data_IF_641451040772
#
_entry.id   IF_641451040772
#
_cell.length_a   1.000
_cell.length_b   1.000
_cell.length_c   1.000
_cell.angle_alpha   90.00
_cell.angle_beta   90.00
_cell.angle_gamma   90.00
#
_symmetry.space_group_name_H-M   'P 1'
#
loop_
_entity.id
_entity.type
_entity.pdbx_description
1 polymer ?
#
# COMPACT_ATOMS: atom_id res chain seq x y z
N UNK A 1 48.97 12.80 -6.20
CA UNK A 1 49.45 11.98 -7.17
C UNK A 1 48.30 10.74 -7.57
N UNK A 2 47.78 10.00 -8.35
CA UNK A 2 47.20 9.27 -8.20
C UNK A 2 47.95 7.94 -9.47
N UNK A 3 48.03 6.82 -9.00
CA UNK A 3 48.51 6.08 -9.19
C UNK A 3 47.94 5.25 -10.12
N UNK A 4 48.41 4.49 -10.84
CA UNK A 4 47.40 3.43 -12.08
C UNK A 4 48.13 1.87 -11.20
N UNK A 5 47.06 1.31 -10.79
CA UNK A 5 47.43 0.12 -10.27
C UNK A 5 46.78 -1.44 -11.50
N UNK A 6 45.94 -0.51 -12.16
CA UNK A 6 46.44 -2.37 -13.09
C UNK A 6 45.56 -1.15 -14.77
N UNK A 7 46.57 -1.93 -15.67
CA UNK A 7 46.06 -1.61 -17.11
C UNK A 7 44.94 -1.72 -17.81
N UNK A 8 43.78 -1.91 -17.49
CA UNK A 8 42.42 -2.42 -17.58
C UNK A 8 42.23 -3.89 -17.44
N UNK A 9 42.66 -4.71 -16.66
CA UNK A 9 41.59 -5.99 -16.35
C UNK A 9 40.73 -5.21 -15.74
N UNK A 10 39.19 -5.58 -15.82
CA UNK A 10 38.26 -5.04 -14.86
C UNK A 10 38.39 -5.34 -13.62
N UNK A 11 38.05 -4.68 -12.11
CA UNK A 11 38.62 -5.30 -10.80
C UNK A 11 37.13 -5.97 -10.65
N UNK A 12 37.50 -7.25 -9.63
CA UNK A 12 36.72 -8.19 -9.55
C UNK A 12 36.14 -7.68 -8.43
N UNK A 13 34.56 -7.97 -8.59
CA UNK A 13 33.49 -7.32 -8.40
C UNK A 13 33.64 -8.16 -6.32
N UNK A 14 33.30 -6.97 -5.36
CA UNK A 14 33.45 -7.19 -3.92
C UNK A 14 31.67 -8.01 -4.05
N UNK A 15 31.70 -9.09 -3.47
CA UNK A 15 30.73 -9.62 -3.30
C UNK A 15 29.78 -9.45 -1.78
N UNK A 16 28.29 -9.07 -2.24
CA UNK A 16 27.42 -8.73 -1.15
C UNK A 16 26.57 -9.84 -0.81
N UNK A 17 26.57 -10.54 0.16
CA UNK A 17 26.05 -11.68 0.71
C UNK A 17 26.84 -12.54 1.60
N UNK A 18 26.43 -13.97 1.50
CA UNK A 18 27.43 -14.81 2.35
C UNK A 18 28.84 -15.22 2.04
N UNK A 19 29.23 -15.18 0.81
CA UNK A 19 30.57 -15.27 -0.07
C UNK A 19 31.06 -13.88 -0.20
N UNK A 20 31.22 -12.86 0.42
CA UNK A 20 31.44 -11.88 0.95
C UNK A 20 31.73 -11.13 1.72
N UNK A 21 30.60 -9.72 2.01
CA UNK A 21 30.14 -9.22 2.80
C UNK A 21 28.57 -8.75 2.86
N UNK A 22 28.45 -9.65 4.18
CA UNK A 22 26.63 -9.52 4.73
C UNK A 22 26.31 -8.19 5.20
N UNK A 23 25.14 -7.39 4.66
CA UNK A 23 24.36 -6.86 5.04
C UNK A 23 24.36 -7.00 6.82
N UNK A 24 24.19 -5.59 7.21
CA UNK A 24 23.29 -6.11 8.17
C UNK A 24 21.86 -5.94 8.24
N UNK A 25 21.10 -6.59 9.22
CA UNK A 25 19.88 -7.29 9.20
C UNK A 25 18.95 -6.28 10.02
N UNK A 26 19.45 -4.93 11.26
CA UNK A 26 18.56 -4.54 12.14
C UNK A 26 18.27 -3.23 11.91
N UNK A 27 19.68 -2.17 11.80
CA UNK A 27 20.32 -1.21 12.26
C UNK A 27 20.71 -0.36 10.70
N UNK A 28 19.63 0.32 10.23
CA UNK A 28 19.63 1.63 9.01
C UNK A 28 21.00 2.52 9.65
N UNK A 29 20.71 3.10 10.25
CA UNK A 29 22.19 4.32 11.32
C UNK A 29 22.36 4.27 12.51
N UNK A 30 23.40 4.23 12.81
CA UNK A 30 24.00 4.48 14.46
C UNK A 30 24.36 6.44 14.76
N UNK A 31 24.75 6.64 14.21
CA UNK A 31 24.83 8.22 13.93
C UNK A 31 25.84 8.21 12.86
N UNK A 32 26.29 9.95 12.84
CA UNK A 32 26.86 10.57 11.31
C UNK A 32 28.48 10.84 11.91
N UNK A 33 28.59 9.87 13.14
CA UNK A 33 30.37 10.08 13.50
C UNK A 33 30.56 8.43 13.13
N UNK A 34 29.60 7.48 12.82
CA UNK A 34 29.87 6.04 12.87
C UNK A 34 30.43 5.45 11.73
N UNK A 35 31.20 4.89 11.99
CA UNK A 35 32.22 3.90 11.08
C UNK A 35 32.17 2.43 11.04
N UNK A 36 31.38 1.65 11.51
CA UNK A 36 30.96 0.78 11.65
C UNK A 36 30.07 -0.59 10.42
N UNK A 37 30.26 -1.11 9.82
CA UNK A 37 30.00 -1.32 8.49
C UNK A 37 29.24 -2.94 9.18
N UNK A 38 29.65 -3.06 9.97
CA UNK A 38 29.02 -4.46 10.38
C UNK A 38 27.84 -4.52 10.74
N UNK A 39 27.51 -3.29 11.68
CA UNK A 39 26.11 -2.99 12.48
C UNK A 39 24.80 -2.31 12.02
N UNK A 40 25.44 -1.17 11.05
CA UNK A 40 25.18 -0.13 10.27
C UNK A 40 25.27 -0.27 8.89
N UNK A 41 23.38 0.00 8.36
CA UNK A 41 23.45 -0.21 6.97
C UNK A 41 23.96 0.98 6.58
N UNK A 42 23.92 2.13 6.95
CA UNK A 42 24.54 3.64 6.47
C UNK A 42 25.95 3.21 6.23
N UNK A 43 26.85 2.95 6.99
CA UNK A 43 28.03 2.40 6.91
C UNK A 43 28.25 1.22 6.14
N UNK A 44 27.53 0.27 6.08
CA UNK A 44 28.11 -0.98 5.23
C UNK A 44 27.68 -0.22 3.76
N UNK A 45 26.77 0.52 3.12
CA UNK A 45 26.71 0.92 1.70
C UNK A 45 28.00 2.28 2.02
N UNK A 46 27.95 2.70 2.16
CA UNK A 46 28.63 3.75 2.19
C UNK A 46 30.53 3.89 2.16
N UNK A 47 31.18 2.06 2.54
CA UNK A 47 32.54 1.62 2.86
C UNK A 47 32.00 0.90 1.24
N UNK A 48 31.24 1.09 0.89
CA UNK A 48 30.90 0.46 -1.05
C UNK A 48 30.59 1.00 -2.05
N UNK A 49 30.54 3.01 -1.91
CA UNK A 49 30.17 3.53 -2.56
C UNK A 49 31.08 3.95 -3.62
N UNK A 50 30.95 3.74 -4.94
CA UNK A 50 31.89 3.83 -6.12
C UNK A 50 32.41 2.06 -6.54
N UNK A 51 32.28 1.22 -5.55
CA UNK A 51 32.91 0.06 -5.73
C UNK A 51 32.06 -0.98 -6.85
N UNK A 52 32.60 -1.34 -7.65
CA UNK A 52 31.71 -2.89 -8.40
C UNK A 52 31.35 -3.97 -7.99
N UNK A 53 30.12 -4.25 -7.60
CA UNK A 53 29.79 -5.18 -6.64
C UNK A 53 28.90 -6.61 -7.51
N UNK A 54 28.58 -7.64 -6.85
CA UNK A 54 28.34 -8.59 -7.22
C UNK A 54 27.43 -9.08 -6.15
N UNK A 55 25.53 -9.72 -6.71
CA UNK A 55 25.28 -10.32 -5.28
C UNK A 55 24.61 -11.59 -6.27
N UNK A 56 25.23 -12.65 -5.57
CA UNK A 56 24.78 -13.90 -5.79
C UNK A 56 23.61 -14.40 -5.10
N UNK A 57 22.86 -14.84 -6.30
CA UNK A 57 21.22 -15.59 -5.98
C UNK A 57 20.28 -14.94 -5.78
N UNK A 58 20.41 -13.39 -5.97
CA UNK A 58 19.15 -12.41 -5.36
C UNK A 58 18.07 -12.64 -5.98
N UNK A 59 17.08 -12.74 -5.09
CA UNK A 59 15.67 -12.56 -5.24
C UNK A 59 14.84 -11.29 -4.83
N UNK A 60 14.21 -10.95 -5.68
CA UNK A 60 13.58 -9.76 -5.48
C UNK A 60 12.57 -9.80 -4.34
N UNK A 61 12.65 -8.58 -3.65
CA UNK A 61 11.96 -7.84 -2.35
C UNK A 61 11.03 -6.96 -2.89
N UNK A 62 11.25 -6.03 -3.89
CA UNK A 62 10.60 -5.09 -3.96
C UNK A 62 10.30 -4.89 -5.71
N UNK A 63 9.07 -4.92 -6.24
CA UNK A 63 8.95 -5.60 -7.61
C UNK A 63 9.40 -3.86 -8.59
N UNK A 64 9.58 -4.10 -9.53
CA UNK A 64 10.00 -2.43 -10.83
C UNK A 64 8.96 -1.21 -10.52
N UNK A 65 9.44 -0.22 -10.08
CA UNK A 65 8.26 0.53 -9.83
C UNK A 65 8.46 1.81 -11.07
N UNK A 66 8.14 2.70 -11.00
CA UNK A 66 7.82 3.62 -11.82
C UNK A 66 9.47 4.56 -12.50
N UNK A 67 10.34 4.51 -11.46
CA UNK A 67 11.11 5.34 -11.40
C UNK A 67 12.87 4.03 -12.10
N UNK A 68 12.71 2.95 -12.26
CA UNK A 68 13.04 1.66 -13.00
C UNK A 68 13.67 1.47 -12.10
N UNK A 69 13.44 1.17 -10.66
CA UNK A 69 13.91 0.89 -9.43
C UNK A 69 13.29 -0.04 -9.39
N UNK A 70 13.92 -1.64 -8.34
CA UNK A 70 13.64 -2.75 -7.95
C UNK A 70 14.50 -3.02 -6.90
N UNK A 71 14.14 -3.71 -5.71
CA UNK A 71 14.76 -4.41 -4.47
C UNK A 71 15.01 -5.76 -4.44
N UNK A 72 16.04 -6.38 -4.05
CA UNK A 72 16.63 -7.45 -3.91
C UNK A 72 17.18 -7.84 -2.58
N UNK A 73 17.00 -9.24 -2.57
CA UNK A 73 17.96 -9.62 -0.80
C UNK A 73 18.84 -10.45 -1.50
N UNK A 74 20.29 -10.88 -0.79
CA UNK A 74 21.55 -11.70 -1.05
C UNK A 74 21.04 -12.89 -1.06
N UNK A 75 21.70 -14.11 -1.72
CA UNK A 75 21.69 -15.20 -1.70
C UNK A 75 20.81 -16.45 -1.10
N UNK A 76 19.21 -16.00 -1.82
CA UNK A 76 18.18 -15.95 -2.27
C UNK A 76 17.31 -15.72 -0.56
N UNK A 77 17.66 -14.96 0.49
CA UNK A 77 17.16 -14.65 1.53
C UNK A 77 17.64 -15.18 2.86
N UNK A 78 18.68 -15.68 2.79
CA UNK A 78 19.09 -17.35 3.91
C UNK A 78 20.33 -16.08 5.01
N UNK A 79 20.24 -15.18 4.45
CA UNK A 79 20.84 -13.75 5.70
C UNK A 79 19.80 -12.85 5.80
N UNK A 80 18.69 -12.92 5.09
CA UNK A 80 17.87 -11.44 5.26
C UNK A 80 17.11 -11.75 6.71
N UNK A 81 16.76 -10.95 7.86
CA UNK A 81 15.43 -11.03 8.63
C UNK A 81 14.38 -10.66 7.96
N UNK A 82 12.97 -11.16 8.42
CA UNK A 82 11.70 -10.39 8.22
C UNK A 82 10.86 -11.35 6.66
N UNK A 83 12.10 -12.36 6.37
CA UNK A 83 11.14 -13.28 4.74
C UNK A 83 10.37 -13.58 5.61
N UNK A 84 8.91 -13.15 3.95
CA UNK A 84 7.66 -13.55 4.27
C UNK A 84 7.29 -15.10 3.62
N UNK A 85 6.32 -15.83 2.86
CA UNK A 85 5.84 -16.35 2.32
C UNK A 85 5.64 -16.13 1.12
N UNK A 86 5.42 -14.79 0.65
CA UNK A 86 5.59 -14.36 -0.55
C UNK A 86 6.96 -14.43 -1.08
N UNK A 87 7.77 -14.20 -0.35
CA UNK A 87 9.03 -13.68 -1.14
C UNK A 87 9.28 -12.38 -0.91
N UNK A 88 8.98 -11.74 -0.12
CA UNK A 88 9.34 -10.30 0.29
C UNK A 88 10.01 -10.39 1.14
N UNK A 89 10.16 -9.24 1.66
CA UNK A 89 11.12 -9.13 3.03
C UNK A 89 10.27 -7.75 4.10
N UNK A 90 9.29 -8.04 5.40
CA UNK A 90 8.53 -7.41 5.84
C UNK A 90 9.11 -6.94 7.07
N UNK A 91 8.50 -5.34 7.26
CA UNK A 91 9.40 -4.41 7.65
C UNK A 91 8.43 -4.81 9.44
N UNK A 92 8.89 -4.82 10.25
CA UNK A 92 8.30 -5.05 11.79
C UNK A 92 9.16 -4.53 12.73
N UNK A 93 8.22 -4.07 13.85
CA UNK A 93 9.11 -2.70 14.86
C UNK A 93 10.28 -3.32 14.95
N UNK A 94 11.19 -2.23 15.16
CA UNK A 94 12.82 -1.95 15.31
C UNK A 94 13.66 -2.61 13.90
N UNK A 95 12.87 -3.25 13.13
CA UNK A 95 13.58 -3.57 11.48
C UNK A 95 13.34 -2.73 10.63
N UNK A 96 14.30 -2.03 10.37
CA UNK A 96 14.16 -1.08 8.78
C UNK A 96 14.88 -2.20 7.68
N UNK A 97 15.10 -3.28 7.46
CA UNK A 97 15.59 -3.98 6.71
C UNK A 97 16.92 -3.65 5.66
N UNK A 98 17.86 -3.31 6.57
CA UNK A 98 19.05 -2.74 5.64
C UNK A 98 19.70 -3.74 4.47
N UNK A 99 19.25 -5.10 5.33
CA UNK A 99 19.76 -6.08 3.57
C UNK A 99 19.19 -5.93 2.63
N UNK A 100 18.27 -5.44 2.54
CA UNK A 100 17.72 -4.45 0.78
C UNK A 100 18.48 -3.76 0.09
N UNK A 101 18.56 -4.49 -1.10
CA UNK A 101 19.36 -3.38 -2.02
C UNK A 101 18.66 -3.08 -3.61
N UNK A 102 18.73 -1.50 -2.96
CA UNK A 102 18.02 -1.16 -4.38
C UNK A 102 18.94 -1.14 -5.47
N UNK A 103 18.33 -1.74 -6.64
CA UNK A 103 18.92 -2.22 -7.83
C UNK A 103 18.27 -0.95 -9.06
N UNK A 104 19.04 0.22 -9.54
CA UNK A 104 18.86 1.23 -10.21
C UNK A 104 18.93 0.64 -11.74
N UNK A 105 17.76 0.62 -12.66
CA UNK A 105 17.90 0.54 -14.19
C UNK A 105 18.67 1.52 -14.62
N UNK A 106 19.52 1.78 -16.10
CA UNK A 106 19.20 2.78 -17.04
C UNK A 106 18.19 2.72 -17.83
N UNK A 107 17.75 3.71 -18.36
CA UNK A 107 16.75 4.29 -19.46
C UNK A 107 17.11 3.13 -20.97
N UNK A 108 18.50 2.57 -21.10
CA UNK A 108 18.37 1.67 -22.19
C UNK A 108 17.91 0.34 -21.75
N UNK A 109 18.11 0.23 -20.73
CA UNK A 109 17.56 -1.28 -19.67
C UNK A 109 15.46 -0.74 -19.86
N UNK A 110 14.83 -0.16 -19.88
CA UNK A 110 13.87 0.40 -19.79
C UNK A 110 13.44 0.47 -21.01
N UNK A 111 11.87 -0.39 -21.38
CA UNK A 111 11.15 -1.18 -19.66
C UNK A 111 11.03 -2.62 -20.16
N UNK A 112 12.39 -3.17 -20.36
CA UNK A 112 12.16 -4.64 -20.71
C UNK A 112 12.29 -5.30 -19.25
N UNK A 113 13.56 -4.47 -18.11
CA UNK A 113 13.03 -4.94 -17.04
C UNK A 113 11.99 -4.72 -15.99
N UNK A 114 10.95 -5.64 -16.16
CA UNK A 114 9.92 -5.66 -15.18
C UNK A 114 10.00 -6.63 -14.15
N UNK A 115 10.23 -6.54 -12.81
CA UNK A 115 10.48 -7.55 -11.87
C UNK A 115 9.04 -7.22 -11.27
N UNK A 116 9.05 -9.17 -10.94
CA UNK A 116 7.79 -8.97 -9.86
C UNK A 116 8.49 -9.30 -8.33
N UNK A 117 7.98 -9.28 -7.56
CA UNK A 117 8.22 -10.11 -6.35
C UNK A 117 8.72 -12.16 -6.31
N UNK A 118 9.71 -11.73 -5.78
CA UNK A 118 10.05 -13.34 -5.93
C UNK A 118 10.52 -13.75 -6.95
N UNK A 119 11.15 -12.92 -8.16
CA UNK A 119 11.50 -13.17 -9.42
C UNK A 119 13.10 -13.24 -8.89
N UNK A 120 14.09 -14.10 -9.32
CA UNK A 120 15.03 -14.04 -8.87
C UNK A 120 16.43 -14.06 -10.20
N UNK A 121 17.44 -14.23 -9.89
CA UNK A 121 18.83 -14.15 -11.05
C UNK A 121 20.00 -15.04 -10.27
N UNK A 122 20.55 -15.83 -11.35
CA UNK A 122 21.95 -16.12 -10.81
C UNK A 122 22.81 -14.89 -10.27
N UNK A 123 22.95 -14.36 -10.94
CA UNK A 123 23.74 -12.39 -10.49
C UNK A 123 23.13 -11.07 -11.10
N UNK A 124 23.17 -10.83 -9.95
CA UNK A 124 23.44 -9.00 -10.45
C UNK A 124 24.77 -8.35 -9.75
N UNK A 125 24.96 -7.60 -11.41
CA UNK A 125 26.22 -6.95 -11.29
C UNK A 125 26.42 -5.79 -11.48
N UNK A 126 26.94 -4.37 -10.63
CA UNK A 126 26.96 -2.96 -10.57
C UNK A 126 27.75 -2.37 -10.15
N UNK A 127 27.57 -1.16 -10.05
CA UNK A 127 28.17 -0.13 -9.53
C UNK A 127 27.22 0.76 -8.36
N UNK A 128 28.15 0.49 -6.95
CA UNK A 128 27.44 1.43 -5.88
C UNK A 128 27.54 2.79 -5.81
N UNK A 129 26.21 3.28 -6.04
CA UNK A 129 25.95 4.65 -5.69
C UNK A 129 25.52 5.21 -4.75
N UNK A 130 24.84 6.40 -4.90
CA UNK A 130 23.89 7.32 -3.46
C UNK A 130 22.88 8.29 -4.10
N UNK A 131 22.03 8.07 -3.96
CA UNK A 131 21.09 9.19 -5.10
C UNK A 131 19.84 9.56 -4.17
N UNK A 132 19.72 10.86 -3.82
CA UNK A 132 18.31 11.16 -3.06
C UNK A 132 18.33 10.57 -1.60
N UNK A 133 18.95 10.30 -0.78
CA UNK A 133 19.23 9.45 0.91
C UNK A 133 18.59 7.81 0.19
N UNK A 134 19.13 7.25 -0.78
CA UNK A 134 19.16 5.40 -0.79
C UNK A 134 20.93 5.35 -1.24
N UNK A 135 20.88 4.41 -1.02
CA UNK A 135 22.12 3.91 -1.60
C UNK A 135 21.56 2.45 -2.82
N UNK A 136 22.14 2.66 -3.72
CA UNK A 136 21.49 1.75 -5.28
C UNK A 136 22.83 1.70 -6.00
N UNK A 137 22.39 0.32 -6.44
CA UNK A 137 23.50 0.12 -7.48
C UNK A 137 23.20 -0.02 -9.00
N UNK A 138 23.98 0.66 -9.47
CA UNK A 138 23.30 0.49 -11.27
C UNK A 138 23.76 -0.22 -11.99
N UNK A 139 22.87 -1.12 -12.08
CA UNK A 139 22.86 -2.33 -12.75
C UNK A 139 23.74 -2.23 -14.19
N UNK A 140 24.35 -3.08 -14.04
CA UNK A 140 25.26 -3.62 -15.50
C UNK A 140 25.15 -4.71 -16.10
N UNK A 141 25.54 -5.95 -15.12
CA UNK A 141 24.54 -6.77 -15.51
C UNK A 141 23.99 -8.24 -15.12
N UNK A 142 23.36 -8.37 -15.60
CA UNK A 142 21.89 -9.37 -14.87
C UNK A 142 22.19 -10.94 -15.60
N UNK A 143 22.38 -11.62 -14.58
CA UNK A 143 22.67 -13.52 -15.38
C UNK A 143 21.39 -14.48 -14.40
N UNK A 144 20.81 -15.20 -15.70
CA UNK A 144 20.21 -16.12 -15.10
C UNK A 144 18.81 -15.57 -14.37
N UNK A 145 18.28 -15.05 -15.28
CA UNK A 145 17.29 -14.69 -14.44
C UNK A 145 15.82 -15.59 -14.71
N UNK A 146 14.81 -15.61 -13.28
CA UNK A 146 13.83 -17.08 -13.54
C UNK A 146 12.46 -15.76 -12.94
N UNK A 147 11.68 -15.80 -13.29
CA UNK A 147 10.42 -15.50 -12.57
C UNK A 147 9.91 -15.99 -12.01
N UNK A 148 8.81 -16.06 -11.17
CA UNK A 148 7.86 -16.13 -10.38
C UNK A 148 6.48 -15.96 -11.07
N UNK A 149 5.81 -17.37 -11.12
CA UNK A 149 4.62 -17.16 -11.10
C UNK A 149 3.84 -16.91 -10.45
N UNK A 150 3.29 -16.01 -10.35
CA UNK A 150 1.66 -15.31 -10.02
C UNK A 150 0.81 -15.73 -10.19
N UNK A 151 0.44 -16.85 -9.46
CA UNK A 151 -1.37 -17.10 -9.15
C UNK A 151 -2.41 -16.25 -8.14
N UNK A 152 -2.77 -15.27 -8.60
CA UNK A 152 -3.84 -14.54 -7.26
C UNK A 152 -4.78 -15.70 -6.18
N UNK A 153 -4.82 -15.50 -5.82
CA UNK A 153 -5.87 -16.64 -4.32
C UNK A 153 -7.31 -16.01 -4.59
N UNK A 154 -7.78 -16.82 -4.95
CA UNK A 154 -9.47 -16.61 -5.13
C UNK A 154 -9.54 -16.27 -3.33
N UNK A 155 -10.06 -14.96 -2.52
CA UNK A 155 -10.32 -14.82 -1.29
C UNK A 155 -11.54 -14.77 -1.14
N UNK A 156 -12.67 -14.43 -2.02
CA UNK A 156 -13.70 -14.06 -1.76
C UNK A 156 -14.51 -15.76 -2.17
N UNK A 157 -15.86 -16.12 -1.82
CA UNK A 157 -16.81 -17.11 -2.26
C UNK A 157 -18.23 -16.46 -2.50
N UNK A 158 -18.55 -17.00 -3.27
CA UNK A 158 -20.04 -16.91 -3.54
C UNK A 158 -21.48 -16.02 -1.97
N UNK A 159 -22.02 -15.01 -2.04
CA UNK A 159 -22.57 -15.04 -0.76
C UNK A 159 -23.58 -16.11 -0.15
N UNK A 160 -22.75 -15.97 1.12
CA UNK A 160 -23.87 -17.00 1.89
C UNK A 160 -24.69 -15.78 3.06
N UNK A 161 -25.67 -16.81 3.66
CA UNK A 161 -26.80 -15.77 3.86
C UNK A 161 -26.62 -15.29 5.41
N UNK A 162 -25.56 -16.13 6.57
CA UNK A 162 -25.02 -15.43 7.61
C UNK A 162 -23.64 -14.76 7.94
N UNK A 163 -23.49 -14.21 6.33
CA UNK A 163 -22.17 -13.36 6.13
C UNK A 163 -22.29 -12.01 5.47
N UNK A 164 -21.67 -11.63 6.27
CA UNK A 164 -21.53 -10.19 5.39
C UNK A 164 -20.34 -9.91 5.08
N UNK A 165 -19.95 -9.67 3.55
CA UNK A 165 -18.81 -9.25 3.25
C UNK A 165 -18.54 -7.93 2.69
N UNK A 166 -17.70 -7.06 3.35
CA UNK A 166 -16.71 -5.72 3.36
C UNK A 166 -15.74 -5.82 2.46
N UNK A 167 -15.21 -5.22 1.76
CA UNK A 167 -13.88 -4.97 0.66
C UNK A 167 -13.23 -3.92 1.20
N UNK A 168 -12.29 -3.75 1.87
CA UNK A 168 -11.36 -2.39 1.31
C UNK A 168 -10.51 -2.09 0.12
N UNK A 169 -10.33 -1.56 -0.84
CA UNK A 169 -10.03 -1.21 -2.10
C UNK A 169 -9.62 0.52 -2.26
N UNK A 170 -8.23 0.51 -2.18
CA UNK A 170 -7.65 1.98 -2.61
C UNK A 170 -7.56 1.66 -3.95
N UNK A 171 -8.08 2.46 -5.03
CA UNK A 171 -8.16 2.64 -6.40
C UNK A 171 -7.04 3.42 -7.06
N UNK A 172 -6.23 3.82 -6.11
CA UNK A 172 -5.22 4.77 -6.36
C UNK A 172 -5.81 5.53 -7.55
N UNK A 173 -6.41 7.03 -7.08
CA UNK A 173 -6.81 8.03 -8.23
C UNK A 173 -7.41 8.02 -9.04
N UNK A 174 -8.32 6.91 -8.67
CA UNK A 174 -9.23 6.20 -9.87
C UNK A 174 -10.23 7.48 -10.66
N UNK A 175 -9.91 7.73 -11.81
CA UNK A 175 -10.90 8.62 -12.40
C UNK A 175 -11.00 7.53 -14.10
N UNK A 176 -12.35 8.96 -14.66
CA UNK A 176 -12.92 7.97 -15.88
C UNK A 176 -12.52 8.76 -17.33
N UNK A 177 -11.52 9.30 -17.23
CA UNK A 177 -11.00 10.38 -18.35
C UNK A 177 -9.30 10.27 -18.39
N UNK A 178 -9.02 10.37 -19.52
CA UNK A 178 -7.29 11.06 -19.76
C UNK A 178 -7.19 12.45 -19.09
N UNK A 179 -6.37 12.65 -18.34
CA UNK A 179 -6.37 13.65 -18.24
C UNK A 179 -5.05 14.32 -18.43
N UNK A 180 -5.00 16.22 -18.49
CA UNK A 180 -4.10 16.82 -19.65
C UNK A 180 -2.77 17.25 -19.21
N UNK A 181 -1.82 17.06 -19.56
CA UNK A 181 -0.46 17.49 -18.55
C UNK A 181 -0.40 18.50 -18.24
N UNK A 182 -1.15 19.52 -18.99
CA UNK A 182 -0.65 20.96 -18.58
C UNK A 182 -1.75 21.24 -17.83
N UNK A 183 -2.74 20.31 -17.16
CA UNK A 183 -3.90 20.87 -16.08
C UNK A 183 -3.38 20.06 -14.96
N UNK A 184 -2.53 19.47 -14.52
CA UNK A 184 -2.53 19.05 -13.28
C UNK A 184 -1.56 19.73 -12.58
N UNK A 185 -1.30 19.76 -11.68
CA UNK A 185 -0.18 20.41 -10.27
C UNK A 185 1.11 19.95 -10.52
N UNK A 186 0.73 18.60 -10.84
CA UNK A 186 2.24 17.83 -11.59
C UNK A 186 1.63 17.15 -12.65
N UNK A 187 2.89 16.91 -13.55
CA UNK A 187 2.71 16.85 -15.14
C UNK A 187 3.02 15.36 -14.53
N UNK A 188 1.54 14.64 -14.18
CA UNK A 188 1.59 13.11 -13.75
C UNK A 188 -0.17 13.06 -14.05
N UNK A 189 -0.35 13.53 -15.55
CA UNK A 189 -1.74 12.40 -16.33
C UNK A 189 -1.63 11.43 -16.07
N UNK A 190 -2.54 10.63 -14.97
CA UNK A 190 -3.05 9.81 -15.57
C UNK A 190 -3.68 9.11 -16.10
N UNK A 191 -3.99 7.69 -16.81
CA UNK A 191 -4.53 7.09 -17.62
C UNK A 191 -5.60 5.90 -17.27
N UNK A 192 -6.48 6.12 -16.29
CA UNK A 192 -6.95 5.26 -15.65
C UNK A 192 -8.05 4.36 -16.76
N UNK A 193 -8.30 5.09 -17.81
CA UNK A 193 -9.26 3.73 -18.66
C UNK A 193 -8.43 3.87 -20.09
N UNK A 194 -7.66 4.07 -20.88
CA UNK A 194 -6.94 3.76 -21.44
C UNK A 194 -5.99 2.80 -21.09
N UNK A 195 -5.43 2.57 -19.53
CA UNK A 195 -4.82 1.46 -19.23
C UNK A 195 -5.99 0.09 -19.04
N UNK A 196 -7.11 0.72 -19.21
CA UNK A 196 -8.29 -0.42 -18.25
C UNK A 196 -8.29 -0.63 -16.96
N UNK A 197 -8.26 0.17 -16.25
CA UNK A 197 -7.50 0.04 -14.88
C UNK A 197 -9.45 -0.21 -13.79
N UNK A 198 -10.48 0.69 -14.72
CA UNK A 198 -11.61 -0.19 -14.54
C UNK A 198 -12.07 -1.52 -14.62
N UNK A 199 -11.63 -2.01 -15.75
CA UNK A 199 -12.21 -3.76 -16.02
C UNK A 199 -11.16 -4.45 -15.14
N UNK A 200 -10.32 -4.23 -14.82
CA UNK A 200 -8.98 -5.05 -13.88
C UNK A 200 -9.61 -4.82 -12.18
N UNK A 201 -9.74 -3.85 -11.72
CA UNK A 201 -10.16 -3.39 -10.29
C UNK A 201 -11.94 -4.42 -10.62
N UNK A 202 -12.71 -4.27 -11.82
CA UNK A 202 -13.89 -5.31 -11.81
C UNK A 202 -13.40 -6.97 -11.98
N UNK A 203 -12.66 -7.05 -12.35
CA UNK A 203 -12.46 -8.56 -12.51
C UNK A 203 -11.73 -8.98 -11.03
N UNK A 204 -11.08 -8.31 -9.99
CA UNK A 204 -10.33 -8.37 -8.90
C UNK A 204 -11.39 -8.52 -7.92
N UNK A 205 -12.63 -7.40 -8.06
CA UNK A 205 -14.01 -7.25 -7.46
C UNK A 205 -15.03 -8.78 -7.88
N UNK A 206 -14.78 -8.54 -9.29
CA UNK A 206 -15.64 -10.16 -9.22
C UNK A 206 -15.19 -11.85 -9.33
N UNK A 207 -14.21 -11.73 -9.57
CA UNK A 207 -13.26 -13.06 -9.80
C UNK A 207 -12.44 -14.06 -8.73
N UNK A 208 -12.12 -12.57 -7.78
CA UNK A 208 -11.08 -13.06 -6.67
C UNK A 208 -11.70 -12.72 -5.30
N UNK A 209 -12.08 -11.53 -5.18
CA UNK A 209 -13.11 -10.98 -4.31
C UNK A 209 -14.16 -11.59 -4.37
N UNK A 210 -14.95 -12.63 -4.81
CA UNK A 210 -16.34 -13.10 -4.97
C UNK A 210 -17.55 -11.59 -4.66
N UNK A 211 -17.39 -10.66 -5.22
CA UNK A 211 -18.81 -9.99 -5.13
C UNK A 211 -18.94 -9.57 -4.07
N UNK A 212 -18.24 -8.97 -3.58
CA UNK A 212 -18.57 -8.23 -1.73
C UNK A 212 -19.65 -7.78 -1.52
N UNK A 213 -20.74 -7.99 -0.41
CA UNK A 213 -21.92 -7.15 -0.37
C UNK A 213 -21.50 -5.73 -0.54
N UNK A 214 -20.64 -4.76 0.27
CA UNK A 214 -20.11 -3.76 0.47
C UNK A 214 -18.70 -3.68 -0.43
N UNK A 215 -18.43 -2.56 -1.10
CA UNK A 215 -17.09 -2.42 -1.48
C UNK A 215 -16.57 -0.66 -0.60
N UNK A 216 -15.57 -0.60 -0.05
CA UNK A 216 -15.34 0.88 0.61
C UNK A 216 -13.87 1.35 -0.40
N UNK A 217 -13.90 2.21 -1.12
CA UNK A 217 -13.31 2.39 -1.90
C UNK A 217 -12.52 3.49 -1.25
N UNK A 218 -10.87 3.68 -1.06
CA UNK A 218 -10.00 4.84 -1.03
C UNK A 218 -9.48 5.55 -2.35
N UNK A 219 -9.03 6.54 -2.51
CA UNK A 219 -9.09 7.46 -3.76
C UNK A 219 -9.64 7.27 -4.87
N UNK A 220 -11.40 7.86 -4.84
CA UNK A 220 -12.24 7.95 -5.66
C UNK A 220 -11.64 9.65 -5.99
N UNK A 221 -11.50 9.72 -7.50
CA UNK A 221 -11.36 10.94 -7.80
C UNK A 221 -12.61 11.76 -8.31
N UNK A 222 -12.70 12.89 -8.81
CA UNK A 222 -13.41 13.81 -9.43
C UNK A 222 -13.91 12.77 -10.95
N UNK A 223 -14.77 13.21 -11.38
CA UNK A 223 -15.48 12.99 -13.02
C UNK A 223 -14.17 13.90 -13.80
N UNK A 224 -13.46 14.55 -13.60
CA UNK A 224 -12.21 15.36 -14.43
C UNK A 224 -10.92 14.71 -14.06
N UNK A 225 -10.57 13.88 -13.08
CA UNK A 225 -9.62 13.56 -12.38
C UNK A 225 -8.84 14.80 -11.18
N UNK A 226 -7.57 14.94 -11.58
CA UNK A 226 -7.12 15.97 -10.61
C UNK A 226 -6.62 16.77 -11.82
N UNK A 227 -7.53 17.79 -12.29
CA UNK A 227 -7.45 18.62 -13.58
C UNK A 227 -7.93 19.91 -12.66
N UNK A 228 -7.55 21.02 -12.89
CA UNK A 228 -8.06 22.52 -12.32
C UNK A 228 -8.87 22.72 -12.93
N UNK A 229 -10.09 22.54 -11.86
CA UNK A 229 -11.46 22.86 -12.74
C UNK A 229 -12.23 23.42 -11.00
N UNK A 230 -13.51 23.24 -11.33
CA UNK A 230 -14.55 23.82 -10.20
C UNK A 230 -15.37 22.15 -9.78
N UNK A 231 -15.28 21.33 -10.78
CA UNK A 231 -15.63 20.20 -10.57
C UNK A 231 -15.33 18.89 -9.14
N UNK A 232 -16.54 19.06 -8.73
CA UNK A 232 -16.10 18.34 -7.42
C UNK A 232 -16.89 17.00 -7.60
N UNK A 233 -17.59 16.68 -8.57
CA UNK A 233 -18.37 15.27 -8.35
C UNK A 233 -17.55 14.38 -9.05
N UNK A 234 -18.27 13.15 -8.39
CA UNK A 234 -17.44 11.58 -8.77
C UNK A 234 -18.75 10.99 -9.13
N UNK A 235 -19.59 11.28 -9.74
CA UNK A 235 -20.87 10.11 -10.00
C UNK A 235 -20.38 9.43 -11.00
N UNK A 236 -19.96 9.95 -12.28
CA UNK A 236 -19.58 9.52 -13.51
C UNK A 236 -18.09 8.06 -12.91
N UNK A 237 -17.02 8.64 -12.23
CA UNK A 237 -16.32 7.72 -11.95
C UNK A 237 -16.64 6.60 -11.13
N UNK A 238 -17.52 6.79 -10.28
CA UNK A 238 -18.62 6.01 -9.52
C UNK A 238 -19.18 4.81 -10.60
N UNK A 239 -20.14 5.81 -11.89
CA UNK A 239 -20.93 4.81 -12.89
C UNK A 239 -19.81 3.84 -13.55
N UNK A 240 -19.08 4.09 -14.26
CA UNK A 240 -18.03 3.68 -15.19
C UNK A 240 -17.59 2.25 -14.75
N UNK A 241 -16.98 2.79 -13.18
CA UNK A 241 -16.55 1.34 -12.30
C UNK A 241 -17.39 0.55 -11.59
N UNK A 242 -18.95 0.93 -11.38
CA UNK A 242 -20.16 -0.03 -11.64
C UNK A 242 -20.85 -0.66 -12.72
N UNK A 243 -20.82 -0.38 -13.89
CA UNK A 243 -20.66 -0.60 -15.41
C UNK A 243 -20.01 -1.74 -15.56
N UNK A 244 -18.19 -1.72 -15.54
CA UNK A 244 -17.29 -2.01 -15.85
C UNK A 244 -17.80 -4.01 -14.36
N UNK A 245 -17.58 -3.38 -13.41
CA UNK A 245 -17.94 -4.88 -12.30
C UNK A 245 -19.60 -5.42 -12.88
N UNK A 246 -20.17 -4.90 -13.41
CA UNK A 246 -21.69 -5.32 -14.32
C UNK A 246 -21.17 -6.30 -15.55
N UNK A 247 -20.46 -5.43 -15.95
CA UNK A 247 -19.86 -6.11 -17.02
C UNK A 247 -18.98 -7.50 -17.00
N UNK A 248 -18.48 -7.26 -16.06
CA UNK A 248 -17.32 -8.64 -15.43
C UNK A 248 -18.46 -9.45 -15.12
N UNK A 249 -19.88 -9.33 -14.37
CA UNK A 249 -20.84 -10.55 -13.79
C UNK A 249 -21.14 -10.23 -12.82
N UNK A 250 -20.87 -8.99 -12.26
CA UNK A 250 -21.03 -8.85 -10.77
C UNK A 250 -22.48 -8.11 -10.78
N UNK A 251 -22.94 -8.10 -9.45
CA UNK A 251 -23.72 -7.30 -9.35
C UNK A 251 -24.26 -5.98 -9.44
N UNK A 252 -25.03 -5.25 -9.41
CA UNK A 252 -25.83 -4.31 -9.88
C UNK A 252 -25.47 -3.24 -8.37
N UNK A 253 -23.91 -2.61 -8.35
CA UNK A 253 -23.95 -1.61 -7.14
C UNK A 253 -24.30 -0.56 -7.15
N UNK A 254 -24.99 -0.24 -6.47
CA UNK A 254 -25.23 1.59 -5.54
C UNK A 254 -24.27 2.16 -4.79
N UNK A 255 -24.02 3.20 -5.55
CA UNK A 255 -23.12 3.93 -5.06
C UNK A 255 -23.30 4.96 -3.81
N UNK A 256 -22.37 5.48 -2.72
CA UNK A 256 -22.86 6.26 -1.73
C UNK A 256 -21.54 6.99 -1.73
N UNK A 257 -21.78 7.88 -2.05
CA UNK A 257 -20.52 9.66 -1.96
C UNK A 257 -20.77 10.74 -1.55
N UNK A 258 -20.22 11.60 -1.16
CA UNK A 258 -20.87 13.01 -0.47
C UNK A 258 -19.26 13.83 -1.29
N UNK A 259 -19.86 14.79 -2.60
CA UNK A 259 -19.03 15.39 -3.03
C UNK A 259 -18.50 16.59 -1.98
N UNK A 260 -17.11 16.47 -2.28
CA UNK A 260 -16.40 17.47 -1.08
C UNK A 260 -16.43 19.14 -1.70
N UNK A 261 -16.31 19.84 -0.75
CA UNK A 261 -16.14 21.27 -1.35
C UNK A 261 -14.38 21.41 -1.59
N UNK A 262 -14.63 22.42 -2.81
CA UNK A 262 -13.68 22.36 -3.84
C UNK A 262 -11.91 22.90 -3.31
N UNK A 263 -10.94 22.16 -3.42
CA UNK A 263 -10.02 22.34 -2.94
C UNK A 263 -9.90 22.51 -1.28
N UNK A 264 -10.83 21.79 -0.24
CA UNK A 264 -10.92 22.09 1.23
C UNK A 264 -10.37 20.74 1.47
N UNK A 265 -10.50 19.76 1.01
CA UNK A 265 -10.34 17.96 1.02
C UNK A 265 -9.41 17.32 -0.16
N UNK A 266 -9.23 16.30 0.06
CA UNK A 266 -8.59 15.03 -0.66
C UNK A 266 -7.27 15.72 -1.23
N UNK A 267 -6.08 16.48 -0.14
CA UNK A 267 -4.59 16.19 -0.57
C UNK A 267 -4.28 16.53 -1.67
N UNK A 268 -5.15 16.20 -2.75
CA UNK A 268 -4.59 16.39 -3.76
C UNK A 268 -4.92 17.62 -4.59
N UNK A 269 -3.75 18.59 -5.46
CA UNK A 269 -4.94 20.17 -5.40
C UNK A 269 -6.03 19.74 -6.92
N UNK A 270 -7.15 20.07 -7.08
CA UNK A 270 -7.61 19.77 -8.42
C UNK A 270 -8.61 18.90 -8.31
N UNK A 271 -8.47 17.43 -7.80
CA UNK A 271 -8.64 16.14 -7.97
C UNK A 271 -9.29 15.99 -6.42
N UNK A 272 -9.73 16.25 -6.33
CA UNK A 272 -10.30 16.27 -4.26
C UNK A 272 -11.10 15.32 -3.72
N UNK A 273 -10.12 14.09 -3.87
CA UNK A 273 -9.85 12.77 -3.87
C UNK A 273 -10.65 12.36 -2.15
N UNK A 274 -11.48 11.39 -2.31
CA UNK A 274 -12.58 11.09 -1.30
C UNK A 274 -12.45 9.64 -1.04
N UNK A 275 -13.42 9.19 -0.44
CA UNK A 275 -13.70 7.80 -0.13
C UNK A 275 -15.21 7.71 -0.48
N UNK A 276 -15.44 6.25 -0.89
CA UNK A 276 -16.87 5.92 -1.25
C UNK A 276 -17.26 4.41 -1.11
N UNK A 277 -18.77 4.49 -0.50
CA UNK A 277 -19.02 3.25 -1.00
C UNK A 277 -19.79 2.48 -2.26
N UNK A 278 -19.51 1.18 -2.78
CA UNK A 278 -20.32 0.40 -3.38
C UNK A 278 -21.08 -0.20 -2.65
N UNK A 279 -22.37 -0.65 -2.79
CA UNK A 279 -23.04 -1.51 -2.13
C UNK A 279 -24.44 -2.41 -2.67
N UNK A 280 -24.14 -3.57 -2.67
CA UNK A 280 -25.27 -4.74 -3.29
C UNK A 280 -26.39 -4.34 -2.68
N UNK A 281 -27.51 -3.92 -3.23
CA UNK A 281 -28.45 -3.10 -2.69
C UNK A 281 -29.87 -4.78 -2.86
N UNK A 282 -29.52 -6.14 -3.32
CA UNK A 282 -29.75 -7.36 -2.76
C UNK A 282 -29.92 -7.79 -1.63
N UNK A 283 -28.83 -7.16 -1.07
CA UNK A 283 -27.78 -8.31 0.21
C UNK A 283 -28.30 -7.35 1.66
N UNK A 284 -27.90 -6.21 1.23
CA UNK A 284 -28.30 -4.64 2.71
C UNK A 284 -29.15 -3.53 2.04
N UNK A 285 -29.51 -3.13 2.97
CA UNK A 285 -30.04 -1.91 2.64
C UNK A 285 -29.44 -0.96 3.57
N UNK A 286 -29.16 0.21 2.82
CA UNK A 286 -28.21 1.61 3.24
C UNK A 286 -29.16 2.34 4.11
N UNK A 287 -29.08 3.20 5.00
CA UNK A 287 -30.15 3.67 5.82
C UNK A 287 -28.95 5.60 5.18
N UNK A 288 -29.80 6.33 4.54
CA UNK A 288 -29.14 7.40 3.63
C UNK A 288 -29.51 8.15 4.08
N UNK A 289 -29.37 9.71 3.89
CA UNK A 289 -27.91 10.24 3.39
C UNK A 289 -26.96 9.39 4.71
N UNK A 290 -25.45 9.18 3.99
CA UNK A 290 -24.36 9.10 4.94
C UNK A 290 -24.05 9.88 5.12
N UNK A 291 -22.68 9.98 5.91
CA UNK A 291 -22.58 11.37 6.89
C UNK A 291 -20.98 11.55 6.83
N UNK A 292 -19.93 12.34 7.09
CA UNK A 292 -18.99 12.49 7.09
C UNK A 292 -18.25 13.21 8.52
N UNK A 293 -16.85 12.15 9.30
CA UNK A 293 -16.55 13.15 10.90
C UNK A 293 -15.55 13.96 10.42
N UNK A 294 -16.15 15.26 10.68
CA UNK A 294 -16.00 16.21 10.01
C UNK A 294 -14.53 16.19 11.58
N UNK A 295 -13.72 16.78 11.73
CA UNK A 295 -12.59 17.74 12.63
C UNK A 295 -11.42 18.86 11.93
N UNK A 296 -10.82 19.27 12.91
CA UNK A 296 -9.74 20.38 12.86
C UNK A 296 -8.76 19.35 11.98
N UNK A 297 -8.73 18.23 12.64
CA UNK A 297 -7.51 17.45 12.42
C UNK A 297 -7.14 16.45 10.94
N UNK A 298 -8.87 16.89 10.23
CA UNK A 298 -8.92 16.43 8.70
C UNK A 298 -7.97 17.61 7.81
N UNK A 299 -8.14 18.62 8.40
CA UNK A 299 -7.56 20.13 7.35
C UNK A 299 -7.82 19.54 6.16
N UNK A 300 -6.43 19.57 4.83
CA UNK A 300 -7.30 19.66 3.33
C UNK A 300 -6.93 18.12 3.22
N UNK A 301 -6.81 16.72 4.08
CA UNK A 301 -6.55 15.73 3.75
C UNK A 301 -8.04 15.00 3.49
N UNK A 302 -8.59 13.68 3.28
CA UNK A 302 -9.76 13.06 3.05
C UNK A 302 -10.18 12.70 4.20
N UNK A 303 -11.61 13.23 4.55
CA UNK A 303 -12.35 13.01 5.35
C UNK A 303 -13.98 11.55 5.54
N UNK A 304 -13.39 11.22 6.20
CA UNK A 304 -14.09 9.43 6.50
C UNK A 304 -15.69 9.74 6.46
N UNK A 305 -15.94 8.48 5.66
CA UNK A 305 -17.46 8.43 5.12
C UNK A 305 -18.21 6.84 6.24
N UNK A 306 -18.98 7.81 6.71
CA UNK A 306 -19.60 7.01 7.48
C UNK A 306 -20.81 6.26 7.02
N UNK A 307 -21.56 4.87 6.59
CA UNK A 307 -22.76 4.12 6.44
C UNK A 307 -22.83 3.58 6.94
N UNK A 308 -24.62 3.72 7.25
CA UNK A 308 -25.22 2.65 8.43
C UNK A 308 -25.89 1.38 7.09
N UNK A 309 -25.37 0.33 7.42
CA UNK A 309 -26.25 -0.56 6.96
C UNK A 309 -26.78 -1.51 7.46
N UNK A 310 -27.86 -2.47 7.30
CA UNK A 310 -28.82 -3.51 7.71
C UNK A 310 -28.28 -4.24 6.94
N UNK A 311 -27.90 -5.74 7.53
CA UNK A 311 -27.81 -7.16 6.98
C UNK A 311 -28.71 -7.99 8.41
N UNK A 312 -29.35 -8.60 7.92
CA UNK A 312 -30.46 -9.83 8.33
C UNK A 312 -31.50 -8.83 9.73
N UNK A 313 -31.59 -7.35 9.14
CA UNK A 313 -31.99 -6.62 10.31
C UNK A 313 -31.14 -6.05 11.49
N UNK A 314 -29.49 -6.27 11.69
CA UNK A 314 -28.91 -6.08 12.44
C UNK A 314 -28.11 -4.87 11.79
N UNK A 315 -27.91 -3.80 12.31
CA UNK A 315 -27.44 -2.51 12.26
C UNK A 315 -25.70 -3.07 11.93
N UNK A 316 -25.07 -2.60 10.85
CA UNK A 316 -23.66 -2.78 10.50
C UNK A 316 -23.47 -1.01 10.05
N UNK A 317 -22.36 -0.26 11.26
CA UNK A 317 -22.11 0.87 10.91
C UNK A 317 -20.60 0.83 10.68
N UNK A 318 -20.46 1.38 8.94
CA UNK A 318 -18.80 1.17 8.48
C UNK A 318 -18.80 2.47 8.51
N UNK A 319 -17.05 2.72 9.11
CA UNK A 319 -16.48 3.90 8.43
C UNK A 319 -15.11 3.41 7.88
N UNK A 320 -15.23 4.59 6.35
CA UNK A 320 -14.47 4.83 5.45
C UNK A 320 -13.21 5.78 5.73
N UNK A 321 -11.94 5.30 6.26
CA UNK A 321 -11.18 6.06 6.24
C UNK A 321 -10.13 5.92 5.34
N UNK A 322 -9.48 7.62 4.51
CA UNK A 322 -7.67 7.21 4.29
C UNK A 322 -7.33 8.60 5.14
N UNK A 323 -6.43 8.49 5.73
CA UNK A 323 -5.89 8.83 7.16
C UNK A 323 -4.68 9.62 5.99
N UNK A 324 -3.83 10.66 6.23
CA UNK A 324 -3.08 11.26 5.71
C UNK A 324 -1.07 10.61 5.33
N UNK A 325 -1.38 10.55 4.00
CA UNK A 325 0.05 9.75 3.48
C UNK A 325 1.21 9.87 4.26
N UNK A 326 2.10 9.13 4.27
CA UNK A 326 3.74 9.17 4.46
C UNK A 326 4.47 9.57 3.92
N UNK A 327 3.77 10.24 3.02
CA UNK A 327 4.65 11.42 1.71
C UNK A 327 5.24 12.40 2.33
N UNK A 328 6.18 12.85 2.32
CA UNK A 328 7.39 13.72 2.96
C UNK A 328 8.15 12.89 3.98
N UNK A 329 8.05 12.34 4.11
CA UNK A 329 8.58 11.69 5.18
C UNK A 329 10.24 11.31 4.17
N UNK A 330 11.58 11.32 5.33
CA UNK A 330 12.74 11.48 5.46
C UNK A 330 12.87 9.74 4.57
N UNK A 331 14.04 9.90 3.58
CA UNK A 331 14.16 8.92 3.32
C UNK A 331 15.48 7.55 4.02
N UNK A 332 15.40 6.67 4.04
CA UNK A 332 15.73 5.63 4.99
C UNK A 332 17.41 5.67 5.09
N UNK A 333 17.96 6.73 4.33
CA UNK A 333 19.52 6.93 4.74
C UNK A 333 19.77 8.32 4.24
N UNK A 334 18.57 9.26 4.44
CA UNK A 334 18.78 10.71 4.25
C UNK A 334 19.34 11.21 5.16
N UNK A 335 19.75 12.98 5.15
CA UNK A 335 20.45 13.33 6.04
C UNK A 335 20.18 14.13 7.36
N UNK A 336 18.61 13.66 7.51
CA UNK A 336 17.99 13.40 9.16
C UNK A 336 17.91 12.02 9.19
N UNK A 337 18.23 11.65 10.54
CA UNK A 337 18.34 10.14 10.78
C UNK A 337 17.82 10.54 12.34
N UNK A 338 16.85 9.68 12.87
CA UNK A 338 16.01 8.52 11.68
C UNK A 338 15.16 9.39 11.23
N UNK A 339 15.10 8.66 9.69
CA UNK A 339 13.45 9.25 8.87
C UNK A 339 12.09 9.80 9.71
N UNK A 340 12.07 11.10 9.56
CA UNK A 340 10.81 11.70 10.03
C UNK A 340 9.59 11.58 9.46
N UNK A 341 8.95 11.55 10.19
CA UNK A 341 7.54 11.40 9.48
C UNK A 341 6.50 12.56 9.65
N UNK A 342 6.46 13.61 9.37
CA UNK A 342 5.79 14.97 9.29
C UNK A 342 4.48 14.72 9.44
N UNK A 343 3.71 13.54 8.71
CA UNK A 343 2.24 13.37 8.99
C UNK A 343 1.85 12.88 9.97
N UNK A 344 2.69 11.89 10.81
CA UNK A 344 1.87 11.46 12.19
C UNK A 344 1.59 12.09 13.05
N UNK A 345 1.74 13.40 13.48
CA UNK A 345 0.62 14.19 14.22
C UNK A 345 -0.76 14.66 13.97
N UNK A 346 -1.06 14.43 12.71
CA UNK A 346 -1.57 14.84 12.06
C UNK A 346 -2.61 13.07 11.85
N UNK A 347 -1.88 12.52 11.81
CA UNK A 347 -2.45 10.96 11.61
C UNK A 347 -3.06 10.51 12.96
N UNK A 348 -2.62 11.37 14.00
CA UNK A 348 -2.56 10.81 15.37
C UNK A 348 -4.45 11.29 15.67
N UNK A 349 -4.16 12.72 15.43
CA UNK A 349 -5.14 13.74 15.55
C UNK A 349 -6.55 13.23 14.79
N UNK A 350 -6.10 12.75 13.75
CA UNK A 350 -7.77 12.17 13.12
C UNK A 350 -7.78 10.61 13.45
N UNK A 351 -7.38 9.66 13.95
CA UNK A 351 -7.65 8.36 14.78
C UNK A 351 -8.18 8.76 16.07
N UNK A 352 -7.88 9.68 16.90
CA UNK A 352 -8.76 10.81 17.96
C UNK A 352 -9.83 10.99 17.40
N UNK A 353 -10.20 12.01 16.15
CA UNK A 353 -11.47 12.08 15.71
C UNK A 353 -12.38 10.81 15.58
N UNK A 354 -11.78 9.97 14.88
CA UNK A 354 -12.69 8.93 14.72
C UNK A 354 -13.01 7.55 15.78
N UNK A 355 -12.43 7.95 16.74
CA UNK A 355 -12.64 7.27 18.01
C UNK A 355 -13.87 8.15 18.77
N UNK A 356 -13.23 9.25 18.88
CA UNK A 356 -14.37 9.91 19.53
C UNK A 356 -15.72 10.10 19.28
N UNK A 357 -16.30 10.50 17.43
CA UNK A 357 -17.12 9.95 16.81
C UNK A 357 -17.57 8.18 17.08
N UNK A 358 -16.62 7.62 17.17
CA UNK A 358 -17.43 6.20 17.70
C UNK A 358 -17.72 6.20 19.22
N UNK A 359 -17.32 6.79 20.12
CA UNK A 359 -17.47 6.78 21.08
C UNK A 359 -19.09 7.75 21.37
N UNK A 360 -19.32 8.62 20.92
CA UNK A 360 -20.57 9.44 20.80
C UNK A 360 -22.24 8.67 20.20
N UNK A 361 -21.61 7.64 20.00
CA UNK A 361 -22.46 6.72 19.24
C UNK A 361 -23.28 6.27 20.06
N UNK A 362 -24.90 5.78 20.12
CA UNK A 362 -25.86 5.67 21.10
C UNK A 362 -25.09 4.18 21.27
N UNK A 363 -25.78 3.55 22.79
CA UNK A 363 -25.02 2.25 22.80
C UNK A 363 -26.15 1.34 22.42
N UNK A 364 -25.66 0.14 21.78
CA UNK A 364 -26.01 -1.15 20.92
C UNK A 364 -25.37 -2.02 20.76
N UNK A 365 -25.69 -2.98 21.99
CA UNK A 365 -25.17 -4.37 21.92
C UNK A 365 -24.64 -5.53 20.46
N UNK A 366 -26.07 -5.07 19.68
CA UNK A 366 -26.40 -5.85 18.73
C UNK A 366 -25.45 -5.53 17.13
N UNK A 367 -25.30 -4.34 17.14
CA UNK A 367 -24.40 -3.14 16.18
C UNK A 367 -23.09 -3.57 16.08
N UNK A 368 -22.80 -4.09 14.52
CA UNK A 368 -21.17 -4.23 14.33
C UNK A 368 -20.68 -2.21 14.20
N UNK A 369 -19.47 -2.43 14.47
CA UNK A 369 -18.51 -0.84 14.34
C UNK A 369 -17.70 -1.40 13.39
N UNK A 370 -17.09 -0.82 12.17
CA UNK A 370 -16.41 -1.32 11.11
C UNK A 370 -15.58 -0.18 11.02
N UNK A 371 -14.47 0.50 11.32
CA UNK A 371 -13.39 0.86 10.80
C UNK A 371 -12.27 0.51 9.34
N UNK A 372 -12.77 0.73 8.41
CA UNK A 372 -11.36 0.11 7.40
C UNK A 372 -10.92 1.05 6.41
N UNK A 373 -10.27 0.85 5.18
CA UNK A 373 -9.66 1.74 4.73
C UNK A 373 -7.93 1.62 4.80
N UNK A 374 -7.61 2.66 4.14
CA UNK A 374 -6.11 3.10 4.15
C UNK A 374 -5.57 3.66 5.33
N UNK A 375 -5.30 3.47 6.35
CA UNK A 375 -4.80 4.19 7.97
C UNK A 375 -3.32 5.03 7.47
N UNK A 376 -2.84 4.57 6.34
CA UNK A 376 -0.89 5.12 6.57
C UNK A 376 -0.18 4.90 7.49
N UNK A 377 -1.14 4.06 8.34
CA UNK A 377 -0.33 3.40 9.55
C UNK A 377 -0.21 2.24 9.76
N UNK A 378 1.36 1.74 10.39
CA UNK A 378 1.64 0.32 10.50
C UNK A 378 0.54 0.33 11.83
N UNK A 379 0.38 -1.29 12.07
CA UNK A 379 -0.72 -2.06 13.00
C UNK A 379 0.29 -1.52 14.78
N UNK A 380 1.42 -1.34 14.70
CA UNK A 380 2.20 -0.83 15.99
C UNK A 380 2.44 0.50 16.11
N UNK A 381 1.79 1.59 14.98
CA UNK A 381 2.10 2.94 15.14
C UNK A 381 0.84 3.66 16.14
N UNK A 382 1.66 4.42 16.96
CA UNK A 382 0.17 5.76 17.76
C UNK A 382 -1.20 5.41 16.95
N UNK A 383 -1.54 6.03 16.01
CA UNK A 383 -2.77 6.34 14.65
C UNK A 383 -3.18 4.83 15.31
N UNK A 384 -3.03 3.75 15.04
CA UNK A 384 -3.82 1.93 15.32
C UNK A 384 -3.98 2.19 17.16
N UNK A 385 -2.48 2.24 17.71
CA UNK A 385 -3.04 2.06 18.85
C UNK A 385 -3.78 2.82 19.84
N UNK A 386 -4.04 3.97 19.47
CA UNK A 386 -4.78 4.69 20.12
C UNK A 386 -6.81 4.46 19.84
N UNK A 387 -6.96 3.30 18.82
CA UNK A 387 -7.78 2.67 18.30
C UNK A 387 -8.06 1.16 19.39
N UNK A 388 -7.01 0.45 18.92
CA UNK A 388 -6.82 -0.73 19.92
C UNK A 388 -6.93 -1.15 20.94
N UNK A 389 -6.29 0.02 21.99
CA UNK A 389 -5.56 0.07 23.43
C UNK A 389 -6.26 0.34 24.07
N UNK A 390 -7.44 1.57 23.56
CA UNK A 390 -8.24 2.14 24.24
C UNK A 390 -9.78 1.96 24.15
N UNK A 391 -10.12 2.73 25.22
CA UNK A 391 -11.63 2.55 25.00
C UNK A 391 -12.45 3.19 23.95
N UNK A 392 -13.47 2.53 22.93
CA UNK A 392 -13.80 1.71 22.66
C UNK A 392 -12.89 0.38 22.04
N UNK A 393 -12.44 -0.66 22.93
CA UNK A 393 -11.14 -1.40 22.29
C UNK A 393 -11.39 -2.21 21.00
N UNK A 394 -11.25 -2.22 19.86
CA UNK A 394 -11.18 -1.98 18.31
C UNK A 394 -10.35 -3.23 18.40
N UNK A 395 -11.10 -4.79 17.91
CA UNK A 395 -10.10 -5.82 17.50
C UNK A 395 -9.67 -5.14 16.01
N UNK A 396 -8.08 -5.35 15.62
CA UNK A 396 -7.93 -5.47 14.26
C UNK A 396 -7.37 -6.59 14.06
N UNK A 397 -8.59 -6.66 12.55
CA UNK A 397 -8.88 -8.03 12.09
C UNK A 397 -7.18 -8.08 11.56
N UNK A 398 -6.86 -7.27 11.04
CA UNK A 398 -5.17 -7.46 10.11
C UNK A 398 -4.10 -8.33 10.90
N UNK A 399 -4.71 -8.53 12.24
CA UNK A 399 -3.85 -9.10 13.45
C UNK A 399 -3.67 -10.03 13.64
N UNK A 400 -4.85 -10.88 13.01
CA UNK A 400 -4.69 -12.61 12.74
C UNK A 400 -3.89 -12.91 12.22
N UNK A 401 -3.32 -12.66 11.22
CA UNK A 401 -2.12 -13.23 10.41
C UNK A 401 -0.82 -12.73 11.17
N UNK A 402 0.03 -13.69 10.99
CA UNK A 402 1.46 -13.36 11.50
C UNK A 402 1.97 -12.24 11.23
N UNK A 403 3.04 -11.53 12.30
CA UNK A 403 3.34 -10.43 12.11
C UNK A 403 4.02 -10.14 10.30
N UNK A 404 4.71 -11.06 9.94
CA UNK A 404 6.04 -11.30 8.42
C UNK A 404 4.92 -11.39 7.73
N UNK A 405 3.64 -11.88 7.92
CA UNK A 405 2.43 -12.50 6.41
C UNK A 405 1.54 -11.01 6.13
N UNK A 406 1.95 -9.67 7.16
CA UNK A 406 0.66 -8.73 7.29
C UNK A 406 1.54 -7.70 5.81
N UNK A 407 1.28 -8.20 4.59
CA UNK A 407 1.40 -7.01 3.77
C UNK A 407 0.38 -6.47 2.99
N UNK A 408 -0.03 -5.18 2.57
CA UNK A 408 -0.89 -4.54 1.64
C UNK A 408 -0.21 -4.17 0.78
N UNK A 409 1.14 -3.57 0.95
CA UNK A 409 1.70 -2.31 -0.03
C UNK A 409 2.93 -3.21 0.11
N UNK A 410 4.44 -2.35 -1.20
CA UNK A 410 5.54 -2.55 -0.73
C UNK A 410 6.05 -1.01 -1.18
N UNK A 411 6.66 -0.62 -0.19
CA UNK A 411 7.39 0.65 -0.48
C UNK A 411 8.95 0.24 0.04
N UNK A 412 9.93 0.67 -1.14
CA UNK A 412 11.28 0.34 -1.21
C UNK A 412 11.65 -1.32 -1.19
N UNK A 413 10.65 -2.00 -1.24
CA UNK A 413 11.52 -3.36 -1.06
C UNK A 413 11.25 -4.00 -0.04
N UNK A 414 10.53 -3.17 1.15
CA UNK A 414 9.86 -3.44 2.56
C UNK A 414 8.28 -3.73 2.35
N UNK A 415 7.97 -5.11 2.25
CA UNK A 415 6.94 -5.65 2.65
C UNK A 415 5.82 -4.94 4.14
N UNK A 416 5.04 -4.27 3.61
CA UNK A 416 3.94 -3.38 4.78
C UNK A 416 2.86 -3.22 4.30
N UNK A 417 1.97 -3.07 6.06
CA UNK A 417 0.35 -2.66 5.90
C UNK A 417 -0.12 -1.44 6.31
N UNK A 418 -0.75 -0.84 5.27
CA UNK A 418 -1.28 0.71 5.76
C UNK A 418 -2.95 0.15 5.65
N UNK A 419 -3.23 -0.26 5.30
CA UNK A 419 -4.92 -0.91 5.49
C UNK A 419 -5.18 -1.60 6.51
N UNK A 420 -6.04 -1.62 6.83
CA UNK A 420 -6.77 -2.37 8.22
C UNK A 420 -8.34 -2.66 8.35
N UNK A 421 -8.92 -3.47 8.86
CA UNK A 421 -9.97 -3.55 9.35
C UNK A 421 -10.10 -3.52 10.81
N UNK A 422 -10.50 -2.86 11.51
CA UNK A 422 -11.05 -2.81 12.78
C UNK A 422 -12.40 -2.88 13.23
N UNK A 423 -12.66 -3.78 14.28
CA UNK A 423 -13.79 -4.14 14.37
C UNK A 423 -14.34 -3.85 15.62
N UNK A 424 -15.88 -3.34 15.95
CA UNK A 424 -16.83 -3.53 17.37
C UNK A 424 -17.64 -4.52 17.41
N UNK A 425 -17.99 -5.81 17.14
CA UNK A 425 -18.77 -6.63 16.98
C UNK A 425 -19.73 -6.84 17.78
N UNK A 426 -21.32 -7.14 17.39
CA UNK A 426 -22.47 -7.40 18.02
C UNK A 426 -22.43 -8.25 18.50
N UNK A 427 -23.58 -9.02 19.74
CA UNK A 427 -23.77 -10.21 20.14
C UNK A 427 -24.37 -11.24 19.14
N UNK A 428 -23.20 -12.45 19.28
CA UNK A 428 -23.49 -13.82 18.30
C UNK A 428 -22.19 -13.50 16.73
N UNK A 429 -21.58 -12.31 17.10
CA UNK A 429 -20.99 -12.03 15.57
C UNK A 429 -19.33 -12.11 15.89
N UNK A 430 -18.74 -12.56 14.64
CA UNK A 430 -17.37 -13.00 14.36
C UNK A 430 -17.29 -12.43 13.28
N UNK A 431 -15.34 -11.92 13.11
CA UNK A 431 -14.81 -11.66 11.94
C UNK A 431 -13.55 -12.26 11.92
N UNK A 432 -13.21 -12.11 10.22
CA UNK A 432 -12.06 -12.83 9.67
C UNK A 432 -11.66 -11.82 8.57
N UNK A 433 -10.59 -11.78 8.19
CA UNK A 433 -9.97 -11.14 7.24
C UNK A 433 -8.91 -11.42 6.06
N UNK A 434 -9.23 -11.47 4.77
CA UNK A 434 -7.94 -12.06 4.07
C UNK A 434 -7.56 -10.79 3.32
N UNK A 435 -6.23 -10.43 3.23
CA UNK A 435 -5.73 -9.99 2.02
C UNK A 435 -5.51 -10.53 0.51
N UNK A 436 -6.12 -9.62 -0.44
CA UNK A 436 -5.76 -10.12 -1.86
C UNK A 436 -4.32 -9.97 -2.62
N UNK A 437 -3.18 -10.56 -2.46
CA UNK A 437 -2.49 -10.30 -3.31
C UNK A 437 -1.91 -10.27 -4.73
N UNK A 438 -2.33 -9.10 -5.40
CA UNK A 438 -2.50 -8.47 -6.91
C UNK A 438 -2.01 -7.75 -7.37
N UNK A 439 -1.68 -6.67 -6.70
CA UNK A 439 -1.22 -5.73 -6.91
C UNK A 439 0.56 -5.35 -6.30
N UNK A 440 0.53 -5.43 -4.85
CA UNK A 440 2.12 -5.41 -4.56
C UNK A 440 3.04 -6.14 -4.78
N UNK A 441 2.38 -7.11 -5.42
CA UNK A 441 3.54 -8.19 -5.80
C UNK A 441 4.10 -8.56 -7.22
N UNK A 442 3.51 -7.40 -8.06
CA UNK A 442 3.73 -7.13 -9.45
C UNK A 442 4.28 -5.86 -9.48
N UNK A 443 5.17 -5.48 -10.48
CA UNK A 443 5.71 -4.24 -10.80
C UNK A 443 4.67 -3.27 -11.35
N UNK A 444 4.89 -2.06 -11.40
CA UNK A 444 4.44 -0.58 -11.41
C UNK A 444 3.56 -0.83 -13.35
N UNK A 445 4.31 -1.32 -13.97
CA UNK A 445 3.80 -1.83 -15.70
C UNK A 445 2.30 -2.75 -15.42
N UNK A 446 2.56 -3.20 -14.00
CA UNK A 446 1.30 -4.44 -14.43
C UNK A 446 0.16 -4.25 -13.31
N UNK A 447 0.38 -3.65 -12.04
CA UNK A 447 -0.08 -3.74 -10.87
C UNK A 447 -1.52 -2.64 -11.30
N UNK A 448 -2.93 -2.81 -10.49
CA UNK A 448 -3.48 -2.33 -10.59
C UNK A 448 -4.15 -1.34 -9.79
N UNK A 449 -3.69 -0.78 -8.56
CA UNK A 449 -3.08 -0.23 -7.61
C UNK A 449 -2.14 -0.88 -6.88
N UNK A 450 -1.33 0.69 -6.39
CA UNK A 450 -0.57 0.35 -4.94
C UNK A 450 -0.50 -0.53 -4.18
N UNK A 451 -1.59 -0.34 -3.55
CA UNK A 451 -2.84 -1.42 -2.76
C UNK A 451 -3.17 -2.67 -2.92
N UNK A 452 -2.86 -3.64 -2.16
CA UNK A 452 -3.73 -5.00 -2.08
C UNK A 452 -5.10 -4.81 -1.55
N UNK A 453 -6.54 -5.09 -2.38
CA UNK A 453 -7.60 -4.99 -1.43
C UNK A 453 -7.51 -6.17 -0.60
N UNK A 454 -8.40 -5.42 0.55
CA UNK A 454 -8.57 -6.93 1.97
C UNK A 454 -10.25 -7.00 1.90
N UNK A 455 -10.19 -8.26 2.28
CA UNK A 455 -11.74 -8.44 2.20
C UNK A 455 -12.09 -9.05 3.42
N UNK A 456 -13.20 -8.47 4.45
CA UNK A 456 -13.37 -8.36 5.53
C UNK A 456 -14.76 -9.26 5.83
N UNK A 457 -15.13 -10.55 5.93
CA UNK A 457 -16.46 -11.21 6.61
C UNK A 457 -16.75 -11.67 8.12
N UNK A 458 -18.04 -10.59 8.12
CA UNK A 458 -18.66 -10.85 9.67
C UNK A 458 -19.59 -11.80 9.33
N UNK A 459 -19.76 -12.83 10.33
CA UNK A 459 -20.50 -13.92 10.51
C UNK A 459 -21.65 -13.40 11.61
N UNK A 460 -23.06 -13.71 11.62
CA UNK A 460 -23.93 -13.07 12.10
C UNK A 460 -24.84 -15.29 12.77
N UNK A 461 -24.04 -15.42 13.97
CA UNK A 461 -24.58 -16.93 14.36
C UNK A 461 -25.80 -16.68 15.20
#
# INVERSE_FOLDING_TARGET
MFKEVSAGAPLHPVIIGAAGRLPPTDVLFISEDSADPKNSGADFYESLEGTYVRINNPIVVGPTNKFGEFWVVADGGVGASGMNSLGGITATPGDGNPERIQIQLTAAQEPQFQQALGDSFSSLEGYVSYDRGVYEIRLVNAIGATTKAWEPAVVGAGPEDDVLTIAGYNVENLDPILEADDKTPINDPDDDVGKGKFSSIAQHVVSLLGSPDILALQEVQDNDGGQYSDVVAADQTLKALTDAISTAGGPTYQPLSINPVDDTSGGQPGGNIRVAYLYNAARVTADVPATQIEAPAFGKSRLPLVATFKFRGKEVKVIDVHLSSKAGSGGAYGVIQPPFDPAEPARIAQARAVRDFVRSLPSDGNRAVVVLGDFNAFWYETPLLLLTGGEPQFKNVALDDPPLERTSYIFEGNSQSLDHALVLLGEDQSATMKTLHVNSVQPDSRKVSDHDPKLLRITFQ
#
